data_IF_274112152767
#
_entry.id   IF_274112152767
#
_cell.length_a   1.000
_cell.length_b   1.000
_cell.length_c   1.000
_cell.angle_alpha   90.00
_cell.angle_beta   90.00
_cell.angle_gamma   90.00
#
_symmetry.space_group_name_H-M   'P 1'
#
loop_
_entity.id
_entity.type
_entity.pdbx_description
1 polymer ?
#
# COMPACT_ATOMS: atom_id res chain seq x y z
N UNK A 1 -17.88 -7.86 -10.29
CA UNK A 1 -18.12 -7.54 -12.20
C UNK A 1 -19.52 -8.48 -12.57
N UNK A 2 -19.31 -9.92 -12.29
CA UNK A 2 -20.34 -10.35 -12.69
C UNK A 2 -21.50 -9.91 -12.68
N UNK A 3 -21.92 -9.30 -11.49
CA UNK A 3 -23.21 -8.87 -11.08
C UNK A 3 -23.26 -7.59 -11.53
N UNK A 4 -22.71 -7.04 -11.58
CA UNK A 4 -22.60 -5.52 -12.23
C UNK A 4 -22.97 -5.71 -13.68
N UNK A 5 -22.13 -6.73 -14.64
CA UNK A 5 -23.22 -7.32 -16.00
C UNK A 5 -24.27 -7.76 -15.85
N UNK A 6 -24.43 -8.76 -15.54
CA UNK A 6 -26.06 -9.32 -15.20
C UNK A 6 -27.19 -8.25 -14.91
N UNK A 7 -27.20 -7.16 -15.92
CA UNK A 7 -29.16 -6.56 -15.80
C UNK A 7 -28.28 -4.76 -16.19
N UNK A 8 -27.77 -5.28 -17.45
CA UNK A 8 -27.70 -3.40 -18.14
C UNK A 8 -27.87 -3.91 -19.66
N UNK A 9 -28.14 -2.97 -19.48
CA UNK A 9 -28.62 -2.48 -21.07
C UNK A 9 -27.75 -1.26 -21.65
N UNK A 10 -26.13 -1.09 -20.78
CA UNK A 10 -25.37 -0.57 -21.54
C UNK A 10 -24.72 -1.04 -22.07
N UNK A 11 -23.91 -0.21 -23.26
CA UNK A 11 -23.11 -0.60 -24.54
C UNK A 11 -22.43 -1.63 -23.90
N UNK A 12 -21.34 -1.04 -22.92
CA UNK A 12 -20.33 -2.27 -22.21
C UNK A 12 -20.61 -3.14 -21.08
N UNK A 13 -21.68 -3.35 -21.12
CA UNK A 13 -22.65 -4.42 -20.38
C UNK A 13 -22.28 -4.21 -18.72
N UNK A 14 -22.03 -2.95 -18.37
CA UNK A 14 -21.92 -2.45 -17.15
C UNK A 14 -22.85 -1.07 -16.86
N UNK A 15 -23.49 -2.13 -15.77
CA UNK A 15 -24.37 -0.47 -14.85
C UNK A 15 -23.88 0.88 -14.47
N UNK A 16 -22.48 0.51 -14.07
CA UNK A 16 -21.53 1.32 -13.00
C UNK A 16 -20.60 1.12 -13.34
N UNK A 17 -19.72 2.47 -13.54
CA UNK A 17 -18.05 1.78 -13.42
C UNK A 17 -17.34 1.51 -13.03
N UNK A 18 -16.44 1.15 -13.69
CA UNK A 18 -15.55 -0.49 -13.20
C UNK A 18 -14.57 0.33 -12.28
N UNK A 19 -14.71 -0.17 -10.79
CA UNK A 19 -13.89 0.26 -9.57
C UNK A 19 -12.21 0.09 -9.92
N UNK A 20 -11.82 -0.54 -10.57
CA UNK A 20 -10.63 -0.48 -10.76
C UNK A 20 -10.35 0.59 -12.11
N UNK A 21 -10.85 0.11 -13.04
CA UNK A 21 -10.21 1.03 -14.29
C UNK A 21 -10.76 2.64 -14.61
N UNK A 22 -12.24 2.79 -13.86
CA UNK A 22 -12.30 3.99 -14.15
C UNK A 22 -12.53 5.03 -12.39
N UNK A 23 -11.75 4.35 -11.68
CA UNK A 23 -11.91 4.94 -9.96
C UNK A 23 -10.47 4.79 -9.81
N UNK A 24 -9.95 3.48 -9.52
CA UNK A 24 -8.91 3.16 -8.94
C UNK A 24 -7.57 3.24 -9.74
N UNK A 25 -7.97 3.36 -10.93
CA UNK A 25 -6.53 3.60 -12.02
C UNK A 25 -6.15 4.48 -11.83
N UNK A 26 -7.11 5.30 -12.33
CA UNK A 26 -6.73 7.22 -12.42
C UNK A 26 -6.45 7.99 -11.29
N UNK A 27 -6.93 7.90 -10.26
CA UNK A 27 -7.11 8.56 -9.23
C UNK A 27 -6.18 8.24 -8.57
N UNK A 28 -5.81 6.30 -8.72
CA UNK A 28 -4.59 6.11 -7.41
C UNK A 28 -3.28 5.30 -7.98
N UNK A 29 -3.96 4.21 -8.76
CA UNK A 29 -2.64 3.33 -9.41
C UNK A 29 -1.67 4.21 -10.02
N UNK A 30 -1.85 5.11 -11.54
CA UNK A 30 -1.62 5.90 -11.78
C UNK A 30 -0.42 6.43 -11.15
N UNK A 31 -0.60 7.09 -10.15
CA UNK A 31 0.65 7.74 -9.21
C UNK A 31 1.15 6.38 -8.40
N UNK A 32 1.31 4.97 -8.48
CA UNK A 32 1.60 4.53 -7.76
C UNK A 32 1.16 4.18 -6.56
N UNK A 33 -0.03 4.15 -5.56
CA UNK A 33 -0.48 4.27 -4.75
C UNK A 33 -0.69 2.80 -4.06
N UNK A 34 0.31 2.50 -3.01
CA UNK A 34 -0.19 1.08 -2.59
C UNK A 34 -0.29 1.26 -0.92
N UNK A 35 -0.63 0.02 -0.54
CA UNK A 35 -0.35 0.15 0.87
C UNK A 35 1.10 0.17 1.36
N UNK A 36 1.43 0.95 2.59
CA UNK A 36 2.64 1.08 3.20
C UNK A 36 2.34 0.68 4.52
N UNK A 37 3.12 -0.28 5.16
CA UNK A 37 3.01 -0.43 6.45
C UNK A 37 4.29 -0.41 7.38
N UNK A 38 4.88 -0.16 8.20
CA UNK A 38 5.69 0.20 9.17
C UNK A 38 5.77 -0.36 10.32
N UNK A 39 6.60 -1.35 10.98
CA UNK A 39 6.55 -1.71 12.66
C UNK A 39 7.50 -1.48 13.38
N UNK A 40 6.89 -0.57 14.21
CA UNK A 40 8.50 -0.01 15.13
C UNK A 40 8.38 -1.45 15.64
N UNK A 41 9.85 -1.86 15.49
CA UNK A 41 10.08 -3.39 16.21
C UNK A 41 11.06 -3.53 17.35
N UNK A 42 10.83 -2.50 18.30
CA UNK A 42 10.97 -1.95 19.83
C UNK A 42 9.80 -2.18 20.49
N UNK A 43 8.98 -2.54 19.63
CA UNK A 43 7.80 -2.22 20.74
C UNK A 43 7.36 -0.95 21.21
N UNK A 44 8.31 -0.11 21.01
CA UNK A 44 7.70 1.20 22.66
C UNK A 44 6.72 1.84 21.43
N UNK A 45 5.61 2.36 22.07
CA UNK A 45 4.72 3.08 22.00
C UNK A 45 5.20 4.87 21.35
N UNK A 46 6.05 5.01 22.25
CA UNK A 46 6.89 6.40 21.86
C UNK A 46 7.60 6.42 20.47
N UNK A 47 7.96 4.73 20.18
CA UNK A 47 8.33 5.31 18.46
C UNK A 47 7.63 5.04 17.32
N UNK A 48 6.18 4.59 17.56
CA UNK A 48 5.50 4.84 17.09
C UNK A 48 4.91 5.99 16.76
N UNK A 49 4.80 6.57 18.07
CA UNK A 49 4.20 8.36 18.06
C UNK A 49 5.62 9.38 17.33
N UNK A 50 6.82 9.04 17.31
CA UNK A 50 7.24 9.52 16.75
C UNK A 50 7.62 9.19 15.15
N UNK A 51 7.46 8.31 14.52
CA UNK A 51 7.56 7.60 13.20
C UNK A 51 6.21 8.33 13.00
N UNK A 52 5.09 8.29 13.50
CA UNK A 52 3.42 8.91 13.09
C UNK A 52 3.88 10.41 12.93
N UNK A 53 4.64 10.97 13.89
CA UNK A 53 5.09 12.31 13.32
C UNK A 53 6.11 13.06 12.43
N UNK A 54 6.72 12.54 12.13
CA UNK A 54 7.68 11.96 11.06
C UNK A 54 6.78 11.66 9.76
N UNK A 55 6.13 10.51 9.39
CA UNK A 55 5.07 10.34 8.36
C UNK A 55 4.64 11.68 7.83
N UNK A 56 3.83 11.74 9.29
CA UNK A 56 2.70 13.34 8.69
C UNK A 56 2.90 14.43 8.17
N UNK A 57 4.60 14.66 8.56
CA UNK A 57 5.35 16.04 7.99
C UNK A 57 6.03 15.83 6.50
N UNK A 58 5.85 13.96 5.69
CA UNK A 58 6.58 14.02 4.61
C UNK A 58 4.92 13.95 3.63
N UNK A 59 3.98 14.12 4.55
CA UNK A 59 2.55 14.15 3.67
C UNK A 59 2.17 15.43 2.81
N UNK A 60 1.80 15.60 1.97
CA UNK A 60 1.46 17.22 1.34
C UNK A 60 -0.22 16.93 1.41
N UNK A 61 -0.54 17.12 2.08
CA UNK A 61 -2.24 17.70 2.10
C UNK A 61 -2.98 18.01 1.39
N UNK A 62 -2.60 18.76 0.28
CA UNK A 62 -3.49 19.85 -0.55
C UNK A 62 -2.81 19.02 -1.97
N UNK A 63 -2.29 17.90 -1.78
CA UNK A 63 -1.89 17.43 -3.27
C UNK A 63 -3.41 16.58 -3.64
N UNK A 64 -3.60 16.23 -3.16
CA UNK A 64 -5.06 14.49 -2.76
C UNK A 64 -5.77 14.46 -2.09
N UNK A 65 -6.75 14.06 -1.90
CA UNK A 65 -7.49 13.84 -1.03
C UNK A 65 -7.22 12.70 -0.59
N UNK A 66 -6.85 11.53 -1.15
CA UNK A 66 -6.13 10.47 -0.24
C UNK A 66 -5.15 10.87 0.68
N UNK A 67 -3.93 11.95 0.26
CA UNK A 67 -2.99 12.54 0.97
C UNK A 67 -3.56 12.79 2.44
N UNK A 68 -5.07 14.00 2.09
CA UNK A 68 -5.44 14.67 3.34
C UNK A 68 -5.99 13.21 4.37
N UNK A 69 -6.30 12.55 3.46
CA UNK A 69 -7.37 10.97 4.06
C UNK A 69 -6.57 10.57 4.84
N UNK A 70 -5.00 10.14 4.64
CA UNK A 70 -3.59 9.38 5.31
C UNK A 70 -2.83 10.33 6.40
N UNK A 71 -2.85 11.86 6.22
CA UNK A 71 -2.79 12.45 7.33
C UNK A 71 -3.81 12.47 8.35
N UNK A 72 -5.11 12.55 8.12
CA UNK A 72 -6.21 12.65 9.13
C UNK A 72 -5.82 11.24 10.18
N UNK A 73 -5.88 10.28 9.32
CA UNK A 73 -5.99 8.74 9.76
C UNK A 73 -4.93 8.48 10.80
N UNK A 74 -3.26 8.82 10.68
CA UNK A 74 -2.40 8.96 11.38
C UNK A 74 -2.69 10.20 12.59
N UNK A 75 -3.20 10.77 12.47
CA UNK A 75 -3.35 12.08 13.34
C UNK A 75 -4.12 11.69 14.40
N UNK A 76 -4.97 10.94 14.07
CA UNK A 76 -6.26 10.19 14.77
C UNK A 76 -6.54 9.19 15.56
N UNK A 77 -4.95 8.17 15.17
CA UNK A 77 -5.04 6.72 15.34
C UNK A 77 -4.81 6.49 16.77
N UNK A 78 -4.04 7.81 17.76
CA UNK A 78 -4.34 7.47 19.01
C UNK A 78 -5.79 7.65 19.31
N UNK A 79 -6.33 8.74 19.40
CA UNK A 79 -7.41 8.96 19.94
C UNK A 79 -8.66 7.74 19.39
N UNK A 80 -8.37 7.14 18.41
CA UNK A 80 -9.21 6.16 17.93
C UNK A 80 -8.95 4.69 18.39
N UNK A 81 -7.64 4.51 19.36
CA UNK A 81 -7.06 3.34 19.47
C UNK A 81 -6.78 2.41 18.53
N UNK A 82 -6.13 2.91 17.31
CA UNK A 82 -6.07 2.22 16.07
C UNK A 82 -4.38 1.06 16.70
N UNK A 83 -4.30 0.64 17.63
CA UNK A 83 -3.03 -0.14 17.70
C UNK A 83 -3.41 -1.38 18.30
N UNK A 84 -3.26 -2.32 17.30
CA UNK A 84 -3.62 -3.93 17.69
C UNK A 84 -2.82 -4.69 18.07
N UNK A 85 -2.23 -5.04 19.53
CA UNK A 85 -1.46 -6.22 19.32
C UNK A 85 0.21 -5.28 19.10
N UNK A 86 0.60 -4.93 18.15
CA UNK A 86 2.00 -4.27 17.73
C UNK A 86 1.94 -2.74 17.46
N UNK A 87 3.02 -1.80 17.54
CA UNK A 87 3.30 -0.37 17.63
C UNK A 87 3.69 -0.39 15.84
N UNK A 88 2.70 -0.54 15.32
CA UNK A 88 2.09 -0.66 13.53
C UNK A 88 1.20 0.57 12.90
N UNK A 89 1.60 0.98 11.53
CA UNK A 89 0.87 1.57 11.19
C UNK A 89 0.35 1.17 9.48
N UNK A 90 -0.52 1.49 9.02
CA UNK A 90 -0.61 1.31 7.10
C UNK A 90 -1.35 2.32 6.93
N UNK A 91 -0.45 3.07 5.63
CA UNK A 91 -0.76 4.26 5.18
C UNK A 91 -1.45 3.26 3.48
N UNK A 92 -2.16 3.77 2.75
CA UNK A 92 -2.06 3.96 1.13
C UNK A 92 -1.66 4.89 0.47
N UNK A 93 -0.46 5.21 0.16
CA UNK A 93 0.62 6.23 -0.24
C UNK A 93 0.81 5.77 -1.73
N UNK A 94 1.37 6.96 -1.99
CA UNK A 94 1.88 6.39 -3.46
C UNK A 94 3.68 6.71 -3.74
N UNK A 95 4.24 6.48 -4.50
CA UNK A 95 5.29 5.97 -5.06
C UNK A 95 6.15 7.09 -4.63
N UNK A 96 5.96 8.45 -4.51
CA UNK A 96 6.87 9.48 -4.06
C UNK A 96 6.66 9.64 -2.50
N UNK A 97 5.75 9.70 -1.87
CA UNK A 97 5.63 9.70 -0.21
C UNK A 97 6.05 8.72 0.17
N UNK A 98 6.00 7.44 -0.41
CA UNK A 98 6.57 6.06 -0.01
C UNK A 98 8.15 6.24 0.29
N UNK A 99 8.77 6.70 -0.68
CA UNK A 99 10.19 7.62 -0.77
C UNK A 99 10.24 8.06 0.20
N UNK A 100 9.84 9.22 0.13
CA UNK A 100 9.72 9.89 1.44
C UNK A 100 9.76 9.81 2.89
N UNK A 101 8.74 9.12 3.09
CA UNK A 101 8.79 8.18 4.33
C UNK A 101 9.70 7.57 4.79
N UNK A 102 9.84 6.42 4.06
CA UNK A 102 11.09 5.29 3.89
C UNK A 102 12.53 6.00 4.12
N UNK A 103 12.77 7.22 3.92
CA UNK A 103 14.24 7.52 3.76
C UNK A 103 14.19 8.66 4.74
N UNK A 104 13.17 9.16 5.60
CA UNK A 104 12.95 10.25 6.74
C UNK A 104 13.20 8.49 8.13
N UNK A 105 12.62 7.89 7.74
CA UNK A 105 12.83 6.56 8.74
C UNK A 105 14.00 5.69 8.97
N UNK A 106 14.27 5.81 7.76
CA UNK A 106 16.19 5.68 7.78
C UNK A 106 17.17 6.21 8.30
N UNK A 107 16.58 7.66 8.09
CA UNK A 107 17.14 8.93 9.26
C UNK A 107 17.47 8.76 10.69
N UNK A 108 15.99 8.13 11.24
CA UNK A 108 15.76 8.48 12.39
C UNK A 108 15.85 7.08 12.79
N UNK A 109 16.57 6.41 12.37
CA UNK A 109 17.06 4.42 12.98
C UNK A 109 18.62 4.92 13.13
N UNK A 110 19.00 5.79 11.99
CA UNK A 110 20.65 6.10 12.30
C UNK A 110 21.30 6.84 12.94
N UNK A 111 20.10 7.86 13.19
CA UNK A 111 20.55 8.57 14.24
C UNK A 111 20.24 8.31 15.59
N UNK A 112 19.61 7.11 15.67
CA UNK A 112 19.33 6.84 17.24
C UNK A 112 17.86 7.38 17.80
N UNK A 113 17.11 8.01 16.88
CA UNK A 113 15.90 8.73 17.23
C UNK A 113 14.78 7.70 17.77
N UNK A 114 14.67 6.71 17.02
CA UNK A 114 13.88 5.57 17.18
C UNK A 114 14.64 3.92 17.15
N UNK A 115 14.40 3.04 17.06
CA UNK A 115 14.76 1.68 17.03
C UNK A 115 14.69 1.02 16.10
N UNK A 116 14.89 -0.05 15.41
CA UNK A 116 14.37 -0.43 14.03
C UNK A 116 13.10 -0.79 13.61
N UNK A 117 13.07 -0.43 12.53
CA UNK A 117 11.57 -0.03 11.28
C UNK A 117 11.48 -1.37 10.42
N UNK A 118 10.70 -2.18 10.40
CA UNK A 118 10.15 -2.89 9.62
C UNK A 118 9.02 -2.25 8.66
N UNK A 119 9.35 -2.04 7.33
CA UNK A 119 8.63 -1.73 5.88
C UNK A 119 8.11 -2.60 5.22
N UNK A 120 7.00 -2.73 4.98
CA UNK A 120 5.89 -3.50 4.52
C UNK A 120 5.25 -3.13 3.73
N UNK A 121 4.61 -3.98 3.05
CA UNK A 121 2.99 -3.83 2.64
C UNK A 121 2.46 -4.88 3.30
N UNK A 122 0.99 -5.04 2.69
CA UNK A 122 0.10 -5.63 3.20
C UNK A 122 -0.05 -7.35 2.31
N UNK A 123 -0.59 -8.19 2.97
CA UNK A 123 0.07 -9.43 2.40
C UNK A 123 -0.71 -10.13 1.34
N UNK A 124 -2.05 -9.49 1.36
CA UNK A 124 -2.86 -9.37 0.36
C UNK A 124 -2.21 -8.86 -1.36
N UNK A 125 -1.18 -7.96 -1.20
CA UNK A 125 -1.36 -6.97 -2.02
C UNK A 125 0.29 -7.52 -2.61
N UNK A 126 -0.43 -8.20 -3.89
CA UNK A 126 0.89 -8.64 -4.16
C UNK A 126 0.90 -8.27 -5.97
N UNK A 127 1.62 -7.36 -6.40
CA UNK A 127 1.23 -6.79 -7.64
C UNK A 127 1.57 -8.02 -8.89
N UNK A 128 0.52 -7.50 -9.57
CA UNK A 128 0.56 -8.63 -10.83
C UNK A 128 -0.30 -10.03 -10.66
N UNK A 129 -0.77 -10.24 -8.76
CA UNK A 129 -2.05 -11.60 -9.21
C UNK A 129 -3.29 -11.14 -8.86
N UNK A 130 -3.82 -9.53 -8.60
CA UNK A 130 -5.27 -9.61 -8.16
C UNK A 130 -6.02 -9.66 -9.69
N UNK A 131 -5.38 -8.91 -10.53
CA UNK A 131 -6.16 -9.09 -11.52
C UNK A 131 -5.13 -8.57 -13.12
N UNK A 132 -5.73 -8.76 -14.44
CA UNK A 132 -4.79 -8.13 -15.23
C UNK A 132 -4.86 -6.44 -15.37
N UNK A 133 -5.57 -5.82 -14.93
CA UNK A 133 -6.60 -4.43 -15.28
C UNK A 133 -6.00 -4.00 -13.69
N UNK A 134 -5.12 -4.15 -12.81
CA UNK A 134 -4.79 -3.51 -11.90
C UNK A 134 -3.33 -2.95 -11.85
N UNK A 135 -2.81 -3.27 -11.14
CA UNK A 135 -1.31 -2.76 -11.00
C UNK A 135 -0.30 -2.27 -11.63
N UNK A 136 -0.33 -3.50 -13.02
CA UNK A 136 0.66 -3.45 -13.79
C UNK A 136 0.79 -3.61 -15.44
N UNK A 137 -0.67 -3.58 -15.66
CA UNK A 137 -0.69 -3.53 -17.42
C UNK A 137 -1.45 -2.66 -17.75
N UNK A 138 -2.51 -2.58 -17.32
CA UNK A 138 -4.16 -1.96 -17.99
C UNK A 138 -4.16 -2.89 -19.54
N UNK A 139 -3.17 -4.14 -19.48
CA UNK A 139 -3.80 -4.83 -20.73
C UNK A 139 -4.89 -5.96 -20.50
N UNK A 140 -6.31 -5.28 -21.29
CA UNK A 140 -6.82 -6.55 -21.13
C UNK A 140 -7.47 -7.43 -22.15
N UNK A 141 -6.56 -7.89 -22.94
CA UNK A 141 -6.69 -8.75 -23.55
C UNK A 141 -6.02 -10.32 -23.13
N UNK A 142 -5.41 -10.43 -21.72
CA UNK A 142 -5.83 -11.53 -20.82
C UNK A 142 -3.73 -11.48 -21.22
N UNK A 143 -3.04 -11.02 -22.18
CA UNK A 143 -1.59 -11.67 -22.88
C UNK A 143 -0.68 -11.17 -21.32
N UNK A 144 -0.78 -10.55 -20.33
CA UNK A 144 0.13 -10.61 -18.90
C UNK A 144 0.12 -12.01 -18.46
N UNK A 145 0.83 -11.92 -18.18
CA UNK A 145 1.06 -13.65 -17.63
C UNK A 145 1.48 -12.73 -16.31
N UNK A 146 0.80 -12.80 -15.43
CA UNK A 146 0.80 -12.58 -13.42
C UNK A 146 1.16 -13.17 -12.99
N UNK A 147 1.36 -14.70 -13.29
CA UNK A 147 1.70 -15.66 -12.30
C UNK A 147 3.16 -15.57 -12.19
N UNK A 148 3.80 -14.93 -13.52
CA UNK A 148 5.44 -14.82 -13.42
C UNK A 148 6.12 -13.83 -12.64
N UNK A 149 5.29 -12.61 -12.57
CA UNK A 149 5.36 -11.84 -11.60
C UNK A 149 5.12 -11.83 -9.95
N UNK A 150 4.47 -12.72 -9.68
CA UNK A 150 4.16 -12.93 -8.50
C UNK A 150 5.43 -14.13 -8.02
N UNK A 151 5.95 -14.93 -8.51
CA UNK A 151 7.16 -15.51 -8.54
C UNK A 151 8.20 -15.26 -8.75
N UNK A 152 8.84 -14.14 -9.59
CA UNK A 152 9.52 -12.94 -9.35
C UNK A 152 9.95 -12.20 -8.36
N UNK A 153 8.68 -11.33 -7.60
CA UNK A 153 8.75 -10.69 -6.57
C UNK A 153 8.70 -11.64 -5.43
N UNK A 154 8.27 -13.44 -5.43
CA UNK A 154 9.53 -14.12 -4.48
C UNK A 154 10.52 -14.09 -4.25
N UNK A 155 10.88 -14.48 -5.51
CA UNK A 155 12.69 -14.51 -5.74
C UNK A 155 13.64 -13.98 -5.54
N UNK A 156 12.86 -12.11 -5.76
CA UNK A 156 13.13 -11.42 -5.82
C UNK A 156 13.58 -10.50 -3.73
N UNK A 157 12.50 -10.81 -3.31
CA UNK A 157 12.55 -10.41 -1.93
C UNK A 157 13.60 -11.59 -1.58
N UNK A 158 13.57 -12.65 -1.85
CA UNK A 158 14.21 -13.82 -1.01
C UNK A 158 15.91 -13.36 -1.92
N UNK A 159 16.15 -13.18 -2.62
CA UNK A 159 17.81 -12.69 -3.06
C UNK A 159 18.16 -11.36 -2.34
N UNK A 160 16.71 -10.36 -2.13
CA UNK A 160 17.51 -9.07 -0.82
C UNK A 160 17.50 -9.61 0.64
N UNK A 161 17.51 -10.97 0.87
CA UNK A 161 17.55 -10.87 1.82
C UNK A 161 16.22 -10.39 3.53
N UNK A 162 15.19 -10.64 2.66
CA UNK A 162 14.33 -11.01 3.45
C UNK A 162 13.99 -11.51 4.63
N UNK A 163 13.88 -11.38 5.97
CA UNK A 163 13.86 -12.53 7.12
C UNK A 163 12.86 -13.44 7.20
N UNK A 164 10.84 -12.97 6.05
CA UNK A 164 10.41 -13.59 6.01
C UNK A 164 9.86 -13.36 4.48
N UNK A 165 9.78 -14.69 3.65
CA UNK A 165 8.93 -14.19 2.43
C UNK A 165 8.38 -15.59 2.39
N UNK A 166 6.67 -15.27 1.88
CA UNK A 166 5.79 -16.27 1.66
C UNK A 166 5.18 -16.23 0.55
N UNK A 167 5.02 -17.54 -0.55
CA UNK A 167 4.18 -17.38 -1.51
C UNK A 167 2.88 -18.35 -1.22
N UNK A 168 1.91 -17.57 -1.35
CA UNK A 168 0.76 -17.80 -0.69
C UNK A 168 -0.27 -17.79 -2.11
N UNK A 169 -1.21 -19.09 -2.20
CA UNK A 169 -2.41 -18.91 -3.27
C UNK A 169 -3.51 -17.93 -2.23
N UNK A 170 -3.82 -16.92 -2.78
CA UNK A 170 -4.56 -15.73 -1.63
C UNK A 170 -6.01 -16.19 -1.74
N UNK A 171 -6.38 -17.43 -1.86
CA UNK A 171 -7.71 -17.80 -1.55
C UNK A 171 -9.00 -17.41 -2.13
#
# INVERSE_FOLDING_TARGET
NEIARNGTDEKDGFRWPSYVDDIMGPELFDYGYGPFRWVCLSGNPEDLARTDRAAMECIDVKRRGQDLDNYNWIRDAGKNRLVVGTQARILYQDAVGRLKIALRFNQMVRDGEVGPIMLGRDHHDVSGTDSPFRETSNIKDGSNVMADMAVQCFAGNCARGRSLVAFLNGG
#
